data_IF_490632090041
#
_entry.id   IF_490632090041
#
_cell.length_a   1.000
_cell.length_b   1.000
_cell.length_c   1.000
_cell.angle_alpha   90.00
_cell.angle_beta   90.00
_cell.angle_gamma   90.00
#
_symmetry.space_group_name_H-M   'P 1'
#
loop_
_entity.id
_entity.type
_entity.pdbx_description
1 polymer ?
#
# COMPACT_ATOMS: atom_id res chain seq x y z
N UNK A 1 31.51 5.79 -41.68
CA UNK A 1 32.14 6.14 -40.56
C UNK A 1 31.43 7.67 -39.23
N UNK A 2 30.55 8.06 -40.11
CA UNK A 2 29.21 8.68 -39.84
C UNK A 2 27.78 7.92 -39.15
N UNK A 3 27.90 7.24 -39.48
CA UNK A 3 26.82 6.00 -38.97
C UNK A 3 27.15 5.11 -37.23
N UNK A 4 28.30 5.52 -37.74
CA UNK A 4 29.27 4.82 -36.57
C UNK A 4 28.83 5.58 -35.02
N UNK A 5 29.47 6.71 -35.03
CA UNK A 5 29.49 7.79 -34.47
C UNK A 5 27.79 8.28 -33.58
N UNK A 6 26.79 7.57 -34.72
CA UNK A 6 25.34 7.53 -34.13
C UNK A 6 25.08 6.59 -33.79
N UNK A 7 25.24 5.31 -33.55
CA UNK A 7 24.89 4.38 -33.32
C UNK A 7 25.58 4.60 -31.56
N UNK A 8 27.17 5.16 -31.52
CA UNK A 8 27.77 5.30 -29.95
C UNK A 8 27.29 6.28 -29.17
N UNK A 9 26.27 7.31 -29.75
CA UNK A 9 25.66 8.59 -29.72
C UNK A 9 24.32 7.72 -28.77
N UNK A 10 23.82 7.14 -29.99
CA UNK A 10 22.54 5.99 -29.53
C UNK A 10 22.63 5.58 -27.82
N UNK A 11 23.82 4.37 -28.29
CA UNK A 11 24.48 3.54 -27.09
C UNK A 11 24.21 4.30 -26.15
N UNK A 12 25.13 5.52 -25.98
CA UNK A 12 25.23 6.16 -24.61
C UNK A 12 23.76 6.73 -24.22
N UNK A 13 23.49 7.58 -25.02
CA UNK A 13 21.58 7.99 -24.41
C UNK A 13 20.90 6.94 -24.05
N UNK A 14 21.16 5.81 -24.07
CA UNK A 14 20.76 4.42 -23.80
C UNK A 14 20.92 3.89 -22.30
N UNK A 15 22.23 4.47 -22.19
CA UNK A 15 22.81 3.70 -21.14
C UNK A 15 22.54 4.75 -19.71
N UNK A 16 21.94 6.02 -19.80
CA UNK A 16 21.35 6.88 -18.71
C UNK A 16 20.04 6.35 -17.92
N UNK A 17 20.41 5.49 -16.93
CA UNK A 17 19.35 4.46 -15.91
C UNK A 17 19.30 5.70 -15.19
N UNK A 18 17.89 6.02 -15.17
CA UNK A 18 17.55 7.11 -13.99
C UNK A 18 16.69 6.14 -12.43
N UNK A 19 17.88 5.40 -12.25
CA UNK A 19 17.99 4.52 -11.14
C UNK A 19 17.82 5.27 -9.41
N UNK A 20 18.64 6.82 -9.61
CA UNK A 20 17.88 7.67 -8.43
C UNK A 20 16.72 7.89 -8.41
N UNK A 21 15.81 8.56 -9.45
CA UNK A 21 14.48 9.13 -9.37
C UNK A 21 13.33 7.97 -9.07
N UNK A 22 13.64 6.53 -9.17
CA UNK A 22 12.92 5.23 -8.80
C UNK A 22 13.12 5.26 -7.82
N UNK A 23 13.76 5.61 -6.63
CA UNK A 23 13.43 5.09 -5.32
C UNK A 23 13.43 6.52 -4.45
N UNK A 24 12.87 7.71 -4.87
CA UNK A 24 12.35 8.31 -4.50
C UNK A 24 10.93 8.46 -4.50
N UNK A 25 10.37 7.55 -5.82
CA UNK A 25 9.00 7.66 -6.33
C UNK A 25 8.23 6.34 -5.09
N UNK A 26 8.86 5.46 -5.07
CA UNK A 26 8.52 4.16 -4.33
C UNK A 26 8.90 4.77 -2.74
N UNK A 27 9.70 5.65 -2.41
CA UNK A 27 9.93 6.17 -0.99
C UNK A 27 8.65 7.04 -0.54
N UNK A 28 8.16 8.00 -1.71
CA UNK A 28 6.86 8.69 -1.62
C UNK A 28 5.81 7.98 -1.76
N UNK A 29 5.23 6.72 -2.52
CA UNK A 29 4.36 5.93 -2.28
C UNK A 29 4.73 5.02 -0.89
N UNK A 30 5.48 4.35 -0.63
CA UNK A 30 5.34 3.66 0.64
C UNK A 30 4.57 4.45 2.22
N UNK A 31 5.68 5.57 2.29
CA UNK A 31 5.03 7.12 3.22
C UNK A 31 4.12 7.35 2.89
N UNK A 32 3.04 7.71 1.76
CA UNK A 32 1.58 7.48 1.31
C UNK A 32 0.77 6.88 2.20
N UNK A 33 1.10 5.18 2.13
CA UNK A 33 0.59 4.44 2.52
C UNK A 33 0.67 3.71 3.94
N UNK A 34 1.50 4.75 4.53
CA UNK A 34 1.73 4.77 6.07
C UNK A 34 0.72 6.21 6.51
N UNK A 35 0.38 4.64 7.91
CA UNK A 35 -0.58 6.10 8.75
C UNK A 35 0.58 6.67 9.90
N UNK A 36 0.88 7.91 9.86
CA UNK A 36 1.41 8.85 11.29
C UNK A 36 0.47 8.35 12.43
N UNK A 37 0.99 7.97 13.42
CA UNK A 37 0.27 7.12 14.36
C UNK A 37 -0.19 8.12 15.59
N UNK A 38 0.13 9.44 15.57
CA UNK A 38 -0.02 10.35 16.37
C UNK A 38 0.14 11.98 15.54
N UNK A 39 -0.34 11.62 14.32
CA UNK A 39 -0.68 12.61 14.12
C UNK A 39 -1.98 12.93 13.38
N UNK A 40 -2.71 13.00 14.02
CA UNK A 40 -4.34 12.71 13.69
C UNK A 40 -5.02 12.30 12.44
N UNK A 41 -4.37 11.62 11.57
CA UNK A 41 -4.85 10.55 10.94
C UNK A 41 -4.17 10.51 9.45
N UNK A 42 -3.25 11.62 9.33
CA UNK A 42 -2.21 11.98 8.55
C UNK A 42 -1.51 10.91 8.11
N UNK A 43 -1.38 10.76 6.91
CA UNK A 43 0.11 10.17 5.95
C UNK A 43 1.40 10.18 6.88
N UNK A 44 2.15 9.64 6.78
CA UNK A 44 3.70 9.76 7.17
C UNK A 44 4.18 10.74 6.19
N UNK A 45 4.24 10.59 4.76
CA UNK A 45 4.45 11.51 3.75
C UNK A 45 4.25 12.78 4.26
N UNK A 46 2.87 13.30 4.56
CA UNK A 46 2.13 14.72 4.70
C UNK A 46 2.67 15.05 6.11
N UNK A 47 2.94 14.25 7.11
CA UNK A 47 3.41 15.04 8.29
C UNK A 47 4.81 15.28 8.54
N UNK A 48 5.10 16.24 9.53
CA UNK A 48 6.50 16.64 9.70
C UNK A 48 6.58 16.12 11.27
N UNK A 49 5.95 15.27 11.48
CA UNK A 49 6.54 14.99 13.34
C UNK A 49 7.50 14.29 13.42
N UNK A 50 8.20 14.58 13.93
CA UNK A 50 9.29 13.57 14.17
C UNK A 50 9.17 12.12 14.19
N UNK A 51 8.09 11.60 14.40
CA UNK A 51 7.93 10.46 14.20
C UNK A 51 7.97 9.91 13.04
N UNK A 52 6.76 11.29 11.75
CA UNK A 52 6.89 10.67 10.62
C UNK A 52 8.39 10.86 9.81
N UNK A 53 9.29 12.02 10.73
CA UNK A 53 10.61 12.09 9.61
C UNK A 53 11.26 10.64 10.06
N UNK A 54 11.33 10.02 11.06
CA UNK A 54 11.77 9.08 11.54
C UNK A 54 11.51 7.48 10.90
N UNK A 55 10.53 7.48 10.45
CA UNK A 55 9.84 6.66 9.88
C UNK A 55 10.08 6.60 8.14
N UNK A 56 10.17 8.21 7.47
CA UNK A 56 10.77 8.91 6.45
C UNK A 56 12.42 8.00 6.26
N UNK A 57 12.76 8.07 7.06
CA UNK A 57 14.60 7.62 7.18
C UNK A 57 14.50 6.24 7.43
N UNK A 58 13.75 5.90 7.87
CA UNK A 58 13.55 4.25 8.40
C UNK A 58 13.27 3.70 6.93
N UNK A 59 12.00 3.99 6.43
CA UNK A 59 12.06 3.40 4.68
C UNK A 59 13.09 3.27 4.06
N UNK A 60 13.86 5.09 3.39
CA UNK A 60 15.04 4.87 3.12
C UNK A 60 16.05 4.22 3.39
N UNK A 61 16.13 4.24 4.70
CA UNK A 61 17.24 3.35 4.77
C UNK A 61 17.02 1.53 4.34
N UNK A 62 15.93 1.40 4.60
CA UNK A 62 15.67 0.21 4.16
C UNK A 62 15.48 -0.30 2.86
N UNK A 63 14.88 0.81 1.85
CA UNK A 63 14.95 0.78 0.19
C UNK A 63 16.88 0.61 0.06
N UNK A 64 17.78 1.36 0.78
CA UNK A 64 18.81 1.43 0.46
C UNK A 64 19.84 0.06 0.43
N UNK A 65 19.24 -0.77 1.49
CA UNK A 65 19.12 -1.84 1.83
C UNK A 65 19.16 -3.44 0.71
N UNK A 66 18.32 -2.73 0.18
CA UNK A 66 17.73 -3.30 -1.12
C UNK A 66 16.31 -4.08 -0.90
N UNK A 67 15.45 -3.97 0.21
CA UNK A 67 14.16 -4.86 0.50
C UNK A 67 13.45 -4.24 -0.53
N UNK A 68 12.42 -4.62 -1.04
CA UNK A 68 11.06 -4.34 -1.73
C UNK A 68 9.97 -3.65 -1.22
N UNK A 69 9.22 -2.82 -1.31
CA UNK A 69 7.69 -2.09 -0.92
C UNK A 69 7.18 -3.32 0.06
N UNK A 70 7.12 -4.75 -0.33
CA UNK A 70 6.07 -5.50 0.42
C UNK A 70 6.83 -6.26 1.21
N UNK A 71 8.36 -5.93 1.23
CA UNK A 71 9.19 -6.47 2.33
C UNK A 71 9.13 -5.11 3.57
N UNK A 72 9.42 -4.29 3.05
CA UNK A 72 8.82 -2.96 3.97
C UNK A 72 7.68 -2.62 4.70
N UNK A 73 6.96 -3.19 4.28
CA UNK A 73 5.16 -3.39 4.87
C UNK A 73 5.57 -4.19 5.90
N UNK A 74 5.68 -5.88 5.73
CA UNK A 74 5.76 -6.59 6.96
C UNK A 74 6.79 -6.46 7.85
N UNK A 75 7.77 -5.55 7.68
CA UNK A 75 8.69 -4.90 8.48
C UNK A 75 8.41 -4.31 9.40
N UNK A 76 6.99 -2.71 8.93
CA UNK A 76 6.97 -2.14 9.68
C UNK A 76 6.14 -2.45 10.76
N UNK A 77 4.62 -3.17 10.01
CA UNK A 77 3.54 -3.76 10.49
C UNK A 77 3.60 -4.80 11.67
N UNK A 78 4.77 -5.57 11.24
CA UNK A 78 5.58 -6.78 12.32
C UNK A 78 5.83 -5.53 13.76
N UNK A 79 6.53 -4.81 13.67
CA UNK A 79 7.14 -3.53 14.75
C UNK A 79 6.23 -2.48 15.10
N UNK A 80 5.24 -2.19 14.16
CA UNK A 80 4.17 -1.22 14.94
C UNK A 80 2.56 -1.97 14.89
N UNK A 81 2.39 -2.58 14.02
CA UNK A 81 1.01 -3.77 13.95
C UNK A 81 0.69 -2.90 13.06
N UNK A 82 -0.79 -3.87 12.20
CA UNK A 82 -0.93 -3.57 11.09
C UNK A 82 -1.43 -2.33 11.34
N UNK A 83 -2.29 -1.58 12.06
CA UNK A 83 -2.60 -0.21 12.28
C UNK A 83 -1.87 0.75 11.25
N UNK A 84 -0.29 0.40 10.84
CA UNK A 84 0.69 1.16 10.23
C UNK A 84 -0.12 1.65 9.04
N UNK A 85 -0.80 0.95 8.37
CA UNK A 85 -0.86 0.93 6.90
C UNK A 85 -2.46 1.65 6.76
N UNK A 86 -2.57 2.31 6.25
CA UNK A 86 -4.34 2.60 5.06
C UNK A 86 -4.65 1.46 4.86
N UNK A 87 -4.21 0.83 3.60
CA UNK A 87 -5.09 -0.59 3.15
C UNK A 87 -5.05 -1.65 4.11
N UNK A 88 -6.06 -2.69 4.55
CA UNK A 88 -5.59 -3.88 5.62
C UNK A 88 -5.03 -4.75 4.73
N UNK A 89 -4.32 -5.61 4.38
CA UNK A 89 -3.89 -6.84 3.89
C UNK A 89 -5.59 -7.86 4.03
N UNK A 90 -5.65 -8.56 3.24
CA UNK A 90 -6.69 -9.45 3.14
C UNK A 90 -6.74 -10.48 4.18
N UNK A 91 -6.09 -10.90 5.11
CA UNK A 91 -5.86 -11.93 5.98
C UNK A 91 -7.12 -12.66 5.95
N UNK A 92 -6.72 -13.90 6.42
CA UNK A 92 -7.96 -15.19 6.44
C UNK A 92 -8.85 -14.24 7.47
N UNK A 93 -8.31 -13.91 8.86
CA UNK A 93 -9.06 -13.40 9.90
C UNK A 93 -10.13 -12.21 9.86
N UNK A 94 -9.97 -11.30 8.45
CA UNK A 94 -10.35 -10.26 8.23
C UNK A 94 -11.62 -10.85 7.08
N UNK A 95 -11.99 -12.28 6.35
CA UNK A 95 -12.61 -12.97 5.44
C UNK A 95 -14.02 -12.53 6.67
N UNK A 96 -13.92 -12.92 7.65
CA UNK A 96 -15.01 -13.40 8.04
C UNK A 96 -15.72 -11.72 8.72
N UNK A 97 -15.15 -10.80 8.63
CA UNK A 97 -15.48 -9.03 9.03
C UNK A 97 -16.56 -8.70 7.56
N UNK A 98 -15.88 -9.45 6.20
CA UNK A 98 -16.67 -8.86 5.36
C UNK A 98 -17.91 -10.49 4.90
N UNK A 99 -17.71 -11.42 5.03
CA UNK A 99 -18.54 -12.54 4.76
C UNK A 99 -19.51 -12.09 5.71
N UNK A 100 -19.72 -11.73 6.72
CA UNK A 100 -20.62 -11.54 8.20
C UNK A 100 -22.20 -10.35 7.73
N UNK A 101 -21.27 -9.46 6.93
CA UNK A 101 -23.31 -8.47 6.61
C UNK A 101 -23.38 -9.54 5.12
N UNK A 102 -22.82 -9.68 4.43
CA UNK A 102 -23.38 -10.27 3.16
C UNK A 102 -24.42 -11.23 3.82
N UNK A 103 -24.19 -12.38 4.53
CA UNK A 103 -25.17 -13.55 5.24
C UNK A 103 -25.58 -13.20 5.74
N UNK A 104 -25.59 -11.86 6.31
CA UNK A 104 -27.04 -11.20 7.59
C UNK A 104 -27.94 -10.67 6.19
N UNK A 105 -27.55 -9.80 5.25
CA UNK A 105 -28.38 -10.03 4.48
C UNK A 105 -29.36 -10.58 3.59
N UNK A 106 -28.52 -11.63 3.25
CA UNK A 106 -29.06 -12.85 2.40
C UNK A 106 -30.20 -13.46 3.32
N UNK A 107 -29.92 -13.69 4.67
CA UNK A 107 -30.86 -14.39 6.10
C UNK A 107 -31.98 -13.12 5.87
N UNK A 108 -31.62 -12.23 5.95
CA UNK A 108 -32.56 -11.06 6.06
C UNK A 108 -33.92 -11.03 4.86
N UNK A 109 -33.32 -11.27 4.14
CA UNK A 109 -33.54 -11.00 2.62
C UNK A 109 -34.38 -12.20 2.22
N UNK A 110 -34.15 -13.50 2.93
CA UNK A 110 -34.96 -15.03 2.69
C UNK A 110 -35.73 -14.77 3.75
N UNK A 111 -35.62 -13.96 4.59
CA UNK A 111 -36.94 -14.15 5.85
C UNK A 111 -38.18 -12.96 5.29
N UNK A 112 -38.05 -11.97 4.77
CA UNK A 112 -38.58 -10.93 3.97
C UNK A 112 -39.42 -11.67 3.09
N UNK A 113 -38.75 -12.52 2.21
CA UNK A 113 -39.07 -13.02 0.56
C UNK A 113 -40.29 -13.99 1.08
N UNK A 114 -39.60 -14.67 2.41
CA UNK A 114 -40.60 -15.69 2.50
C UNK A 114 -42.32 -15.20 3.21
N UNK A 115 -41.97 -14.15 4.01
CA UNK A 115 -43.17 -13.89 4.77
C UNK A 115 -44.23 -13.00 3.62
N UNK A 116 -43.78 -12.23 3.17
CA UNK A 116 -44.28 -11.96 1.48
C UNK A 116 -45.16 -13.38 0.83
N UNK A 117 -44.33 -13.90 0.08
CA UNK A 117 -45.24 -14.99 -0.47
C UNK A 117 -46.18 -16.05 0.77
N UNK A 118 -45.85 -16.52 1.69
CA UNK A 118 -46.78 -16.81 3.26
C UNK A 118 -48.04 -15.61 2.86
N UNK A 119 -47.98 -14.13 3.01
CA UNK A 119 -49.25 -13.49 2.76
C UNK A 119 -50.13 -13.12 1.85
N UNK A 120 -49.43 -13.76 0.75
CA UNK A 120 -50.50 -13.71 -0.58
C UNK A 120 -51.04 -14.65 -1.01
N UNK A 121 -50.48 -16.01 -0.33
CA UNK A 121 -51.76 -17.47 -0.51
C UNK A 121 -52.57 -17.07 0.31
#
# INVERSE_FOLDING_TARGET
MKFLKYIIFIIISLSINPSLAQNDDIKSEITKNLRCLICQGQSVHDSDSEFANSLKLLVDKKLNEGLNEKQIYNYLTEKYGEWILYDPEFNENTYFLWILPILMFLIGGAIILRLFIIKKS
#
